data_IF_806512171549
#
_entry.id   IF_806512171549
#
_cell.length_a   1.000
_cell.length_b   1.000
_cell.length_c   1.000
_cell.angle_alpha   90.00
_cell.angle_beta   90.00
_cell.angle_gamma   90.00
#
_symmetry.space_group_name_H-M   'P 1'
#
loop_
_entity.id
_entity.type
_entity.pdbx_description
1 polymer ?
#
# COMPACT_ATOMS: atom_id res chain seq x y z
N UNK A 1 -11.10 38.08 -9.92
CA UNK A 1 -11.06 37.24 -8.62
C UNK A 1 -9.32 36.54 -8.97
N UNK A 2 -8.74 36.62 -7.53
CA UNK A 2 -7.59 36.03 -7.61
C UNK A 2 -7.32 34.71 -7.78
N UNK A 3 -6.65 34.20 -8.16
CA UNK A 3 -6.91 32.84 -8.69
C UNK A 3 -5.73 31.72 -7.48
N UNK A 4 -5.09 33.05 -6.77
CA UNK A 4 -4.35 32.26 -5.54
C UNK A 4 -4.64 33.41 -4.32
N UNK A 5 -3.74 33.30 -2.80
CA UNK A 5 -3.78 33.79 -1.96
C UNK A 5 -2.58 34.80 -1.95
N UNK A 6 -3.20 35.99 -2.01
CA UNK A 6 -2.14 37.21 -2.08
C UNK A 6 -1.83 38.18 -0.88
N UNK A 7 -0.88 38.41 -1.24
CA UNK A 7 -0.77 39.95 -0.09
C UNK A 7 -0.93 40.78 -0.52
N UNK A 8 -1.41 42.19 0.14
CA UNK A 8 -1.94 43.41 -0.90
C UNK A 8 -0.21 43.83 -0.23
N UNK A 9 -0.47 45.20 -1.89
CA UNK A 9 0.64 45.93 -0.91
C UNK A 9 1.01 46.62 0.20
N UNK A 10 -0.57 46.74 1.01
CA UNK A 10 -0.86 46.91 2.28
C UNK A 10 -0.39 46.00 3.45
N UNK A 11 0.13 45.09 2.99
CA UNK A 11 0.50 43.71 4.02
C UNK A 11 -0.73 43.08 4.52
N UNK A 12 -1.63 42.92 3.52
CA UNK A 12 -3.61 42.50 4.04
C UNK A 12 -3.24 41.32 3.25
N UNK A 13 -3.25 40.53 3.85
CA UNK A 13 -4.00 38.82 3.48
C UNK A 13 -5.27 38.66 3.06
N UNK A 14 -5.11 38.18 1.34
CA UNK A 14 -6.60 38.26 0.74
C UNK A 14 -6.60 36.61 0.60
N UNK A 15 -7.57 36.02 0.59
CA UNK A 15 -7.66 34.81 -0.01
C UNK A 15 -8.45 34.35 -0.58
N UNK A 16 -8.32 33.82 -1.39
CA UNK A 16 -8.71 33.14 -2.51
C UNK A 16 -10.09 32.52 -2.69
N UNK A 17 -10.52 33.01 -4.08
CA UNK A 17 -11.93 31.79 -3.80
C UNK A 17 -11.54 30.53 -4.53
N UNK A 18 -10.55 30.05 -4.98
CA UNK A 18 -10.40 29.02 -5.10
C UNK A 18 -10.14 27.60 -4.25
N UNK A 19 -10.88 26.82 -4.55
CA UNK A 19 -11.36 26.10 -3.12
C UNK A 19 -9.80 25.27 -2.72
N UNK A 20 -9.19 25.22 -1.60
CA UNK A 20 -8.20 24.48 -1.19
C UNK A 20 -7.79 22.93 -1.62
N UNK A 21 -8.82 22.66 -1.47
CA UNK A 21 -9.23 21.19 -1.78
C UNK A 21 -8.66 20.76 -3.26
N UNK A 22 -8.38 21.87 -4.29
CA UNK A 22 -7.89 21.33 -5.53
C UNK A 22 -6.03 21.71 -5.71
N UNK A 23 -5.63 21.77 -3.87
CA UNK A 23 -4.06 21.40 -3.96
C UNK A 23 -4.22 19.68 -3.95
N UNK A 24 -5.23 18.96 -3.28
CA UNK A 24 -5.30 17.70 -3.14
C UNK A 24 -4.52 17.09 -4.23
N UNK A 25 -4.89 17.18 -5.38
CA UNK A 25 -5.05 17.45 -7.22
C UNK A 25 -3.93 16.98 -7.07
N UNK A 26 -2.47 17.62 -6.65
CA UNK A 26 -1.31 17.04 -7.30
C UNK A 26 -0.95 16.28 -5.97
N UNK A 27 -1.07 16.49 -5.11
CA UNK A 27 -0.85 14.99 -4.03
C UNK A 27 -0.81 14.12 -4.49
N UNK A 28 -2.18 13.41 -4.83
CA UNK A 28 -2.81 12.64 -5.43
C UNK A 28 -2.02 11.99 -6.65
N UNK A 29 -1.61 12.44 -7.32
CA UNK A 29 -1.13 12.84 -8.59
C UNK A 29 0.65 12.39 -8.13
N UNK A 30 1.37 12.62 -7.54
CA UNK A 30 2.65 12.40 -7.18
C UNK A 30 2.76 11.10 -6.63
N UNK A 31 1.77 10.88 -5.41
CA UNK A 31 1.43 9.47 -4.87
C UNK A 31 1.64 8.48 -5.86
N UNK A 32 0.50 8.88 -6.98
CA UNK A 32 0.19 7.77 -8.04
C UNK A 32 1.18 7.49 -8.70
N UNK A 33 2.29 8.39 -8.92
CA UNK A 33 3.31 8.42 -9.74
C UNK A 33 4.53 7.20 -9.29
N UNK A 34 4.63 7.42 -7.66
CA UNK A 34 5.76 6.80 -6.79
C UNK A 34 5.07 5.37 -6.50
N UNK A 35 3.68 5.17 -6.62
CA UNK A 35 3.38 4.04 -6.65
C UNK A 35 3.41 2.87 -7.61
N UNK A 36 3.47 3.90 -8.58
CA UNK A 36 4.48 3.00 -10.34
C UNK A 36 5.60 3.06 -10.14
N UNK A 37 6.56 3.88 -9.61
CA UNK A 37 7.81 3.68 -9.52
C UNK A 37 8.21 2.65 -8.94
N UNK A 38 7.73 2.44 -7.62
CA UNK A 38 7.79 1.03 -6.66
C UNK A 38 7.50 -0.43 -7.63
N UNK A 39 6.30 -0.49 -8.64
CA UNK A 39 6.58 -1.22 -9.30
C UNK A 39 7.94 -1.61 -10.12
N UNK A 40 7.96 -0.36 -10.84
CA UNK A 40 9.31 -0.35 -11.86
C UNK A 40 10.73 -0.90 -11.49
N UNK A 41 11.11 -0.14 -9.88
CA UNK A 41 12.31 -0.70 -9.49
C UNK A 41 12.14 -2.22 -8.26
N UNK A 42 11.32 -2.76 -8.16
CA UNK A 42 10.65 -3.55 -7.77
C UNK A 42 10.89 -5.06 -9.02
N UNK A 43 10.31 -4.82 -10.24
CA UNK A 43 10.85 -5.39 -11.12
C UNK A 43 11.95 -5.20 -11.59
N UNK A 44 13.29 -4.81 -11.82
CA UNK A 44 14.70 -4.12 -12.36
C UNK A 44 15.47 -5.37 -10.91
N UNK A 45 14.83 -5.58 -9.70
CA UNK A 45 15.70 -5.98 -8.71
C UNK A 45 15.29 -7.39 -8.90
N UNK A 46 13.88 -7.91 -9.04
CA UNK A 46 13.76 -9.19 -9.56
C UNK A 46 13.91 -9.88 -10.53
N UNK A 47 14.11 -9.03 -11.47
CA UNK A 47 14.61 -9.62 -12.97
C UNK A 47 16.06 -9.88 -12.73
N UNK A 48 16.90 -9.45 -12.26
CA UNK A 48 18.34 -9.53 -11.82
C UNK A 48 18.33 -10.68 -10.48
N UNK A 49 17.71 -11.08 -9.91
CA UNK A 49 17.48 -11.78 -8.90
C UNK A 49 17.22 -13.25 -9.27
N UNK A 50 16.44 -13.19 -10.44
CA UNK A 50 15.80 -14.34 -10.96
C UNK A 50 16.25 -14.96 -11.89
N UNK A 51 16.79 -14.09 -12.42
CA UNK A 51 18.24 -14.50 -13.85
C UNK A 51 19.61 -14.98 -13.34
N UNK A 52 19.63 -14.22 -11.96
CA UNK A 52 20.77 -15.19 -11.29
C UNK A 52 20.63 -15.97 -10.93
N UNK A 53 19.29 -16.67 -10.13
CA UNK A 53 18.86 -17.15 -9.43
C UNK A 53 18.75 -18.46 -10.68
N UNK A 54 18.46 -18.41 -11.44
CA UNK A 54 18.85 -19.27 -12.67
C UNK A 54 19.79 -19.69 -12.93
N UNK A 55 20.80 -19.05 -13.17
CA UNK A 55 22.09 -19.18 -13.67
C UNK A 55 23.41 -19.63 -12.42
N UNK A 56 23.19 -19.35 -11.23
CA UNK A 56 23.70 -19.62 -10.13
C UNK A 56 23.82 -21.26 -9.80
N UNK A 57 24.25 -22.12 -9.85
CA UNK A 57 24.63 -23.75 -8.89
C UNK A 57 25.20 -23.55 -7.77
N UNK A 58 24.73 -24.13 -6.81
CA UNK A 58 25.46 -24.39 -5.70
C UNK A 58 24.90 -25.77 -4.30
N UNK A 59 25.62 -26.78 -4.50
CA UNK A 59 24.98 -28.01 -3.57
C UNK A 59 24.28 -28.75 -4.44
N UNK A 60 23.50 -29.88 -3.71
CA UNK A 60 22.89 -30.87 -4.53
C UNK A 60 23.47 -31.65 -5.66
N UNK A 61 24.63 -31.19 -6.15
CA UNK A 61 24.91 -32.21 -7.06
C UNK A 61 24.61 -34.24 -6.58
N UNK A 62 23.93 -34.45 -7.86
CA UNK A 62 23.56 -35.91 -7.84
C UNK A 62 24.33 -36.87 -9.27
N UNK A 63 25.23 -37.87 -8.47
CA UNK A 63 25.93 -38.69 -9.35
C UNK A 63 27.07 -38.16 -9.93
N UNK A 64 27.64 -36.74 -9.23
CA UNK A 64 28.97 -36.43 -10.06
C UNK A 64 28.38 -35.36 -11.29
N UNK A 65 27.03 -35.22 -11.12
CA UNK A 65 26.01 -34.07 -12.13
C UNK A 65 26.75 -32.84 -11.85
N UNK A 66 26.36 -31.76 -12.67
CA UNK A 66 26.11 -30.24 -12.23
C UNK A 66 25.44 -30.50 -11.38
N UNK A 67 25.79 -29.14 -9.98
CA UNK A 67 25.01 -28.64 -9.10
C UNK A 67 23.65 -28.41 -9.32
N UNK A 68 22.65 -28.61 -8.12
CA UNK A 68 21.41 -27.98 -8.79
C UNK A 68 21.41 -26.58 -8.73
N UNK A 69 20.48 -25.69 -9.15
CA UNK A 69 20.27 -24.23 -9.64
C UNK A 69 19.53 -23.42 -8.81
N UNK A 70 19.97 -22.87 -7.81
CA UNK A 70 19.46 -22.25 -7.00
C UNK A 70 17.93 -21.80 -6.69
N UNK A 71 17.40 -21.35 -7.88
CA UNK A 71 16.51 -21.17 -8.04
C UNK A 71 15.04 -22.37 -7.53
N UNK A 72 15.70 -23.55 -7.57
CA UNK A 72 14.96 -24.91 -7.59
C UNK A 72 15.27 -24.72 -5.78
N UNK A 73 15.57 -24.49 -5.22
CA UNK A 73 15.24 -24.76 -3.24
C UNK A 73 14.19 -24.26 -3.27
N UNK A 74 13.29 -24.47 -2.30
CA UNK A 74 12.24 -24.04 -2.01
C UNK A 74 12.41 -22.36 -0.90
N UNK A 75 13.50 -22.46 -0.28
CA UNK A 75 13.38 -21.36 0.14
C UNK A 75 13.99 -20.10 -0.52
N UNK A 76 14.79 -20.76 -2.06
CA UNK A 76 14.71 -19.33 -3.43
C UNK A 76 13.61 -18.93 -3.61
N UNK A 77 12.82 -19.74 -3.85
CA UNK A 77 11.15 -19.83 -4.18
C UNK A 77 10.57 -18.85 -3.21
N UNK A 78 10.44 -19.55 -2.14
CA UNK A 78 9.22 -18.57 -1.01
C UNK A 78 10.03 -17.31 -0.88
N UNK A 79 11.78 -17.05 -1.08
CA UNK A 79 11.70 -15.48 -1.01
C UNK A 79 11.31 -14.75 -2.21
N UNK A 80 11.81 -15.34 -3.26
CA UNK A 80 11.89 -14.55 -4.35
C UNK A 80 10.23 -14.06 -4.86
N UNK A 81 9.63 -15.61 -5.45
CA UNK A 81 8.22 -15.44 -6.17
C UNK A 81 7.30 -14.53 -5.80
N UNK A 82 7.13 -14.32 -4.16
CA UNK A 82 6.10 -13.47 -3.73
C UNK A 82 6.53 -12.04 -4.20
N UNK A 83 7.78 -11.46 -4.16
CA UNK A 83 8.18 -10.26 -4.74
C UNK A 83 8.12 -10.16 -5.92
N UNK A 84 8.63 -11.36 -6.92
CA UNK A 84 7.95 -11.37 -8.53
C UNK A 84 6.27 -10.75 -8.75
N UNK A 85 5.68 -11.54 -7.31
CA UNK A 85 4.30 -11.64 -7.44
C UNK A 85 3.32 -10.00 -7.53
N UNK A 86 4.40 -9.46 -6.05
CA UNK A 86 4.26 -7.71 -5.80
C UNK A 86 4.62 -6.71 -6.84
N UNK A 87 5.71 -7.08 -7.87
CA UNK A 87 5.92 -6.45 -8.66
C UNK A 87 4.99 -6.43 -9.76
N UNK A 88 4.05 -7.46 -10.16
CA UNK A 88 2.91 -7.63 -10.63
C UNK A 88 1.71 -6.52 -9.86
N UNK A 89 1.35 -7.17 -8.84
CA UNK A 89 0.47 -6.76 -7.68
C UNK A 89 0.64 -5.10 -8.13
N UNK A 90 1.75 -4.50 -7.65
CA UNK A 90 2.16 -2.59 -7.57
C UNK A 90 1.89 -2.40 -8.92
N UNK A 91 2.35 -2.95 -10.09
CA UNK A 91 1.99 -2.86 -11.59
C UNK A 91 0.71 -2.00 -11.85
N UNK A 92 -0.63 -3.12 -11.25
CA UNK A 92 -1.64 -3.29 -11.53
C UNK A 92 -2.70 -2.31 -10.26
N UNK A 93 -2.09 -2.29 -9.77
CA UNK A 93 -2.73 -1.02 -8.28
C UNK A 93 -2.56 0.76 -8.84
N UNK A 94 -1.19 0.53 -9.36
CA UNK A 94 -0.65 1.92 -10.01
C UNK A 94 -1.55 2.14 -11.23
N UNK A 95 -1.94 0.87 -11.99
CA UNK A 95 -2.87 1.41 -12.85
C UNK A 95 -4.23 2.26 -12.99
N UNK A 96 -4.83 1.33 -11.76
CA UNK A 96 -5.85 1.26 -11.05
C UNK A 96 -5.57 3.05 -10.42
N UNK A 97 -4.93 3.32 -10.01
CA UNK A 97 -5.03 4.94 -8.59
C UNK A 97 -4.31 5.93 -10.42
N UNK A 98 -4.11 5.35 -11.17
CA UNK A 98 -3.80 6.63 -12.81
C UNK A 98 -5.63 6.82 -12.75
N UNK A 99 -6.28 5.44 -13.06
CA UNK A 99 -8.10 5.85 -13.68
C UNK A 99 -8.53 6.43 -11.95
N UNK A 100 -8.19 6.71 -10.66
CA UNK A 100 -8.21 6.96 -9.66
C UNK A 100 -8.02 8.82 -9.78
N UNK A 101 -7.02 8.83 -10.01
CA UNK A 101 -6.63 10.21 -10.42
C UNK A 101 -7.53 10.86 -11.70
N UNK A 102 -7.75 10.24 -12.84
CA UNK A 102 -8.48 10.97 -13.88
C UNK A 102 -10.24 11.01 -12.89
N UNK A 103 -10.70 10.01 -12.49
CA UNK A 103 -11.92 10.19 -11.50
C UNK A 103 -12.07 11.30 -10.58
N UNK A 104 -10.57 11.51 -9.76
CA UNK A 104 -10.64 12.72 -8.78
C UNK A 104 -10.79 13.80 -9.68
N UNK A 105 -9.89 13.77 -10.28
CA UNK A 105 -9.90 15.11 -10.98
C UNK A 105 -10.98 15.94 -11.92
N UNK A 106 -11.47 15.04 -12.68
CA UNK A 106 -12.92 15.32 -13.18
C UNK A 106 -13.93 15.78 -11.96
N UNK A 107 -13.97 15.19 -11.50
CA UNK A 107 -14.94 15.79 -10.29
C UNK A 107 -14.47 16.95 -9.27
N UNK A 108 -13.15 16.86 -9.20
CA UNK A 108 -12.92 18.39 -8.81
C UNK A 108 -13.24 19.82 -9.68
N UNK A 109 -13.31 19.37 -11.15
CA UNK A 109 -13.58 20.06 -12.21
C UNK A 109 -14.80 20.34 -12.01
N UNK A 110 -15.71 19.63 -11.54
CA UNK A 110 -17.35 20.07 -10.94
C UNK A 110 -17.76 19.94 -9.72
N UNK A 111 -16.65 20.28 -8.77
CA UNK A 111 -16.94 20.94 -7.56
C UNK A 111 -17.75 19.63 -6.67
N UNK A 112 -17.41 18.45 -7.13
CA UNK A 112 -17.48 17.62 -6.52
C UNK A 112 -16.04 16.84 -5.22
N UNK A 113 -16.07 17.14 -4.37
CA UNK A 113 -15.43 16.96 -3.08
C UNK A 113 -15.89 15.57 -2.26
N UNK A 114 -16.55 14.63 -2.50
CA UNK A 114 -16.78 13.83 -1.80
C UNK A 114 -16.25 12.90 -1.75
N UNK A 115 -15.30 11.89 -3.03
CA UNK A 115 -14.03 10.90 -2.42
C UNK A 115 -12.90 11.58 -2.62
N UNK A 116 -12.84 12.96 -2.18
CA UNK A 116 -11.48 13.34 -1.96
C UNK A 116 -10.82 12.47 -0.05
N UNK A 117 -11.47 12.49 0.77
CA UNK A 117 -10.94 12.07 1.67
C UNK A 117 -10.89 10.30 1.18
N UNK A 118 -11.22 9.58 0.56
CA UNK A 118 -10.99 8.29 0.34
C UNK A 118 -9.65 8.04 -0.84
N UNK A 119 -10.06 9.20 -1.91
CA UNK A 119 -8.79 9.04 -2.46
C UNK A 119 -7.21 10.02 -1.90
N UNK A 120 -7.34 10.42 -0.96
CA UNK A 120 -6.30 11.04 0.11
C UNK A 120 -5.83 9.63 0.98
N UNK A 121 -7.05 8.88 1.58
CA UNK A 121 -6.19 7.83 2.38
C UNK A 121 -5.72 7.04 0.93
N UNK A 122 -6.17 6.34 0.01
CA UNK A 122 -5.71 5.32 -0.48
C UNK A 122 -4.37 5.47 -1.01
N UNK A 123 -4.54 7.05 -1.86
CA UNK A 123 -3.13 7.16 -2.32
C UNK A 123 -2.01 7.32 -1.29
N UNK A 124 -1.92 7.85 -0.27
CA UNK A 124 -1.11 8.02 1.26
C UNK A 124 -1.17 6.55 1.57
N UNK A 125 -1.92 5.93 1.83
CA UNK A 125 -1.36 4.02 2.34
C UNK A 125 -1.02 2.96 0.93
N UNK A 126 -1.35 3.36 0.03
CA UNK A 126 -0.78 3.16 -1.09
C UNK A 126 0.57 3.26 -1.45
N UNK A 127 0.71 4.88 -1.50
CA UNK A 127 2.55 4.89 -1.65
C UNK A 127 3.23 4.39 -0.36
N UNK A 128 2.66 4.51 1.00
CA UNK A 128 3.21 4.01 1.93
C UNK A 128 4.09 2.56 1.72
N UNK A 129 2.91 1.77 1.50
CA UNK A 129 2.75 0.19 1.57
C UNK A 129 4.06 -0.31 0.36
N UNK A 130 3.30 0.07 -0.75
CA UNK A 130 4.55 -0.12 -1.95
C UNK A 130 5.93 0.25 -1.96
N UNK A 131 6.41 1.14 -1.16
CA UNK A 131 7.60 1.89 -0.62
C UNK A 131 7.83 1.09 -0.55
N UNK A 132 7.64 0.93 0.97
CA UNK A 132 8.30 -0.22 1.66
C UNK A 132 8.86 -1.91 2.13
N UNK A 133 7.37 -2.46 0.89
CA UNK A 133 7.67 -3.21 0.43
C UNK A 133 8.47 -3.47 -0.72
N UNK A 134 9.03 -2.37 -1.67
CA UNK A 134 9.99 -2.36 -2.41
C UNK A 134 10.77 -2.09 -2.26
N UNK A 135 11.21 -1.54 -1.57
CA UNK A 135 12.90 -1.33 -0.58
C UNK A 135 13.07 -2.61 0.15
N UNK A 136 12.68 -3.21 0.93
CA UNK A 136 12.98 -4.47 1.44
C UNK A 136 13.07 -5.33 0.48
N UNK A 137 12.48 -5.44 -0.59
CA UNK A 137 12.52 -6.37 -1.28
C UNK A 137 13.78 -6.28 -2.54
N UNK A 138 13.61 -5.12 -2.62
CA UNK A 138 15.48 -4.77 -3.35
C UNK A 138 16.62 -5.03 -2.84
N UNK A 139 16.66 -4.81 -1.39
CA UNK A 139 17.61 -5.45 -0.34
C UNK A 139 17.71 -7.29 -0.03
N UNK A 140 16.20 -7.71 -0.21
CA UNK A 140 16.43 -8.95 0.04
C UNK A 140 16.78 -9.91 -1.87
N UNK A 141 16.31 -9.29 -3.15
CA UNK A 141 16.97 -9.87 -3.92
C UNK A 141 18.47 -9.45 -3.99
N UNK A 142 19.07 -8.65 -3.59
CA UNK A 142 20.72 -8.49 -2.96
C UNK A 142 21.29 -9.87 -2.78
N UNK A 143 20.21 -10.12 -1.22
CA UNK A 143 21.00 -11.33 -1.00
C UNK A 143 20.49 -12.15 -1.25
N UNK A 144 19.50 -13.02 -2.30
CA UNK A 144 19.23 -14.15 -2.98
C UNK A 144 19.95 -13.93 -3.87
N UNK A 145 21.20 -12.99 -4.58
CA UNK A 145 22.30 -13.34 -5.33
C UNK A 145 23.65 -13.73 -4.17
N UNK A 146 23.89 -13.65 -2.93
CA UNK A 146 24.75 -14.45 -2.21
C UNK A 146 25.76 -13.11 -2.31
N UNK A 147 27.06 -13.39 -2.10
CA UNK A 147 28.25 -12.64 -2.17
C UNK A 147 28.54 -11.68 -3.40
N UNK A 148 27.80 -12.64 -4.71
CA UNK A 148 28.08 -11.45 -5.85
C UNK A 148 27.13 -10.24 -5.89
N UNK A 149 25.87 -10.99 -4.79
CA UNK A 149 25.01 -9.17 -4.63
C UNK A 149 25.68 -8.28 -3.80
N UNK A 150 26.83 -8.45 -3.54
CA UNK A 150 27.26 -7.58 -2.56
C UNK A 150 28.33 -6.55 -3.73
N UNK A 151 28.67 -6.95 -4.94
CA UNK A 151 29.81 -6.08 -5.99
C UNK A 151 28.77 -5.06 -6.74
N UNK A 152 28.81 -4.03 -6.80
CA UNK A 152 28.81 -2.96 -6.94
C UNK A 152 28.14 -3.37 -8.48
N UNK A 153 29.06 -4.18 -9.48
CA UNK A 153 28.71 -4.23 -10.73
C UNK A 153 27.12 -4.88 -10.86
N UNK A 154 26.33 -5.58 -9.56
CA UNK A 154 25.56 -6.42 -9.52
C UNK A 154 24.54 -5.27 -9.79
N UNK A 155 24.48 -4.21 -9.60
CA UNK A 155 23.43 -3.03 -9.63
C UNK A 155 22.25 -2.77 -8.63
N UNK A 156 22.49 -4.24 -7.31
CA UNK A 156 21.37 -3.96 -6.33
C UNK A 156 21.83 -2.98 -5.47
N UNK A 157 22.82 -2.69 -4.95
CA UNK A 157 23.20 -1.79 -3.99
C UNK A 157 23.10 -0.73 -4.77
N UNK A 158 23.30 -0.37 -5.58
CA UNK A 158 22.76 1.34 -6.06
C UNK A 158 21.90 1.88 -6.31
N UNK A 159 20.53 0.52 -6.71
CA UNK A 159 19.37 0.66 -6.80
C UNK A 159 18.40 0.92 -5.44
N UNK A 160 18.95 0.14 -4.39
CA UNK A 160 18.54 0.17 -2.95
C UNK A 160 18.48 1.56 -2.37
N UNK A 161 20.07 2.45 -2.56
CA UNK A 161 20.12 3.65 -2.46
C UNK A 161 19.33 4.28 -2.79
N UNK A 162 19.45 4.70 -4.03
CA UNK A 162 18.12 5.27 -5.05
C UNK A 162 16.97 5.39 -4.57
N UNK A 163 16.55 4.31 -4.52
CA UNK A 163 15.05 3.81 -4.25
C UNK A 163 14.46 4.51 -2.69
N UNK A 164 15.24 3.69 -1.49
CA UNK A 164 14.99 4.20 -0.60
C UNK A 164 14.30 5.86 0.46
N UNK A 165 14.85 6.41 -0.20
CA UNK A 165 14.24 7.66 -0.10
C UNK A 165 12.73 7.71 -0.51
N UNK A 166 12.34 6.86 -0.83
CA UNK A 166 10.99 7.21 -1.53
C UNK A 166 9.94 6.82 -0.60
N UNK A 167 10.65 6.02 1.03
CA UNK A 167 9.94 5.86 2.08
C UNK A 167 9.84 7.20 3.08
N UNK A 168 10.47 8.41 2.77
CA UNK A 168 10.40 9.36 2.95
C UNK A 168 9.96 10.73 2.82
N UNK A 169 9.81 10.65 1.20
CA UNK A 169 9.72 12.41 0.62
C UNK A 169 8.01 12.15 0.09
N UNK A 170 7.73 13.19 -0.08
CA UNK A 170 6.15 12.92 0.10
C UNK A 170 5.49 12.51 0.85
N UNK A 171 6.11 12.66 2.59
CA UNK A 171 5.70 12.10 3.66
C UNK A 171 6.44 10.68 4.21
N UNK A 172 6.30 10.68 5.49
CA UNK A 172 6.80 9.40 5.79
C UNK A 172 5.83 8.52 6.00
N UNK A 173 6.52 6.99 5.84
CA UNK A 173 5.57 6.24 5.80
C UNK A 173 4.37 5.86 6.78
N UNK A 174 5.17 6.29 7.88
CA UNK A 174 4.29 5.75 9.28
C UNK A 174 3.42 6.95 9.64
N UNK A 175 3.68 8.01 9.03
CA UNK A 175 2.69 9.17 9.50
C UNK A 175 1.48 9.00 8.11
N UNK A 176 2.03 8.62 7.39
CA UNK A 176 0.77 8.59 5.84
C UNK A 176 -0.09 7.16 6.35
N UNK A 177 0.11 6.21 6.97
CA UNK A 177 -0.80 5.42 7.25
C UNK A 177 -1.14 5.44 8.93
N UNK A 178 -0.99 6.59 9.53
CA UNK A 178 -1.47 7.19 10.82
C UNK A 178 -2.96 8.16 10.23
N UNK A 179 -2.86 8.30 8.67
CA UNK A 179 -3.35 9.38 8.26
C UNK A 179 -4.55 8.49 7.37
N UNK A 180 -4.35 7.56 7.21
CA UNK A 180 -5.30 6.24 6.79
C UNK A 180 -5.83 5.53 7.74
N UNK A 181 -5.23 5.33 8.76
CA UNK A 181 -5.88 5.06 10.40
C UNK A 181 -6.98 5.81 10.77
N UNK A 182 -6.82 7.41 10.84
CA UNK A 182 -8.00 8.24 11.34
C UNK A 182 -9.34 8.40 9.97
N UNK A 183 -8.59 8.24 9.01
CA UNK A 183 -9.72 7.67 7.82
C UNK A 183 -10.76 6.58 7.83
N UNK A 184 -10.08 5.71 7.93
CA UNK A 184 -10.48 4.07 9.15
C UNK A 184 -11.96 4.50 10.22
N UNK A 185 -10.76 5.07 11.04
CA UNK A 185 -11.39 5.25 12.44
C UNK A 185 -12.78 6.55 11.93
N UNK A 186 -13.08 7.29 11.27
CA UNK A 186 -13.67 7.99 11.34
C UNK A 186 -14.75 7.08 10.44
N UNK A 187 -14.62 6.50 9.09
CA UNK A 187 -15.45 5.38 8.38
C UNK A 187 -16.25 4.43 9.35
N UNK A 188 -15.76 4.18 10.48
CA UNK A 188 -15.71 2.96 11.67
C UNK A 188 -17.14 4.10 12.61
N UNK A 189 -16.92 4.63 12.44
CA UNK A 189 -17.81 5.55 13.96
C UNK A 189 -19.22 6.19 12.53
N UNK A 190 -19.13 5.95 11.60
CA UNK A 190 -20.43 6.39 10.42
C UNK A 190 -20.80 4.57 10.36
N UNK A 191 -20.71 3.74 11.05
CA UNK A 191 -21.72 2.25 10.57
C UNK A 191 -22.49 2.36 11.43
N UNK A 192 -23.31 2.15 10.91
CA UNK A 192 -24.86 2.05 11.22
C UNK A 192 -25.73 3.31 11.33
N UNK A 193 -25.00 4.99 10.78
CA UNK A 193 -25.37 6.01 10.95
C UNK A 193 -26.51 6.11 9.44
N UNK A 194 -26.93 4.88 8.87
CA UNK A 194 -27.58 4.95 7.64
C UNK A 194 -26.84 5.97 6.25
N UNK A 195 -25.35 6.27 6.55
CA UNK A 195 -24.05 6.07 5.28
C UNK A 195 -24.20 5.09 5.12
N UNK A 196 -24.48 4.90 3.72
CA UNK A 196 -23.25 3.45 3.85
C UNK A 196 -21.95 3.56 3.23
N UNK A 197 -20.28 3.44 3.36
CA UNK A 197 -19.10 3.12 2.83
C UNK A 197 -19.30 2.80 1.32
N UNK A 198 -18.30 3.38 0.69
CA UNK A 198 -18.24 3.42 -0.75
C UNK A 198 -16.89 3.19 -0.97
N UNK A 199 -16.38 2.90 -2.64
CA UNK A 199 -15.01 2.58 -2.76
C UNK A 199 -14.27 1.49 -2.46
N UNK A 200 -13.32 1.88 -1.89
CA UNK A 200 -12.23 1.08 -1.09
C UNK A 200 -13.06 0.44 0.39
N UNK A 201 -13.66 1.30 0.63
CA UNK A 201 -14.49 1.03 2.38
C UNK A 201 -15.91 0.66 2.34
N UNK A 202 -16.67 0.16 0.73
CA UNK A 202 -17.77 -0.38 0.50
C UNK A 202 -18.07 -1.89 1.23
N UNK A 203 -16.81 -2.47 1.71
CA UNK A 203 -16.72 -3.74 2.36
C UNK A 203 -17.27 -3.75 3.79
N UNK A 204 -17.19 -2.60 4.35
CA UNK A 204 -17.26 -2.64 5.56
C UNK A 204 -18.86 -2.22 5.90
N UNK A 205 -19.81 -2.39 4.46
CA UNK A 205 -20.95 -1.78 4.47
C UNK A 205 -21.75 -3.40 4.90
N UNK A 206 -20.86 -4.27 4.77
CA UNK A 206 -21.02 -5.70 5.56
C UNK A 206 -20.43 -6.34 6.55
N UNK A 207 -20.91 -5.20 7.84
CA UNK A 207 -20.30 -5.08 9.48
C UNK A 207 -21.27 -6.90 10.15
N UNK A 208 -21.98 -6.96 9.68
CA UNK A 208 -23.08 -8.34 10.25
C UNK A 208 -22.57 -9.03 10.13
N UNK A 209 -21.89 -9.55 8.50
CA UNK A 209 -21.67 -11.03 8.27
C UNK A 209 -20.25 -11.02 8.20
N UNK A 210 -19.30 -9.97 8.15
CA UNK A 210 -18.21 -9.89 8.36
C UNK A 210 -17.36 -10.02 9.97
N UNK A 211 -18.49 -9.59 10.84
CA UNK A 211 -18.12 -10.35 12.24
C UNK A 211 -18.37 -11.34 12.89
N UNK A 212 -19.07 -12.15 11.88
CA UNK A 212 -19.75 -13.41 12.24
C UNK A 212 -19.12 -14.72 11.10
N UNK A 213 -18.74 -14.65 10.09
CA UNK A 213 -18.43 -15.28 9.16
C UNK A 213 -16.93 -16.07 9.39
N UNK A 214 -17.27 -17.32 8.80
CA UNK A 214 -16.14 -18.50 9.15
C UNK A 214 -15.79 -19.04 7.81
N UNK A 215 -14.62 -19.18 7.87
CA UNK A 215 -13.47 -19.60 6.64
C UNK A 215 -14.29 -20.76 6.23
N UNK A 216 -14.80 -21.29 4.93
CA UNK A 216 -15.50 -22.67 4.56
C UNK A 216 -14.05 -23.48 3.69
N UNK A 217 -13.05 -23.20 3.72
CA UNK A 217 -11.80 -23.46 3.05
C UNK A 217 -11.86 -25.25 3.36
N UNK A 218 -11.64 -25.91 2.76
CA UNK A 218 -11.66 -27.04 3.18
C UNK A 218 -9.73 -28.22 2.88
N UNK A 219 -10.05 -27.70 0.98
CA UNK A 219 -8.94 -27.97 0.50
C UNK A 219 -7.72 -26.72 -0.04
N UNK A 220 -6.47 -27.40 -0.15
CA UNK A 220 -6.04 -26.21 -0.73
C UNK A 220 -6.28 -25.26 -2.02
N UNK A 221 -6.83 -25.79 -2.95
CA UNK A 221 -7.55 -25.23 -4.21
C UNK A 221 -8.27 -24.55 -4.24
N UNK A 222 -9.33 -24.67 -2.49
CA UNK A 222 -10.33 -22.91 -2.49
C UNK A 222 -9.63 -22.05 -2.52
N UNK A 223 -8.47 -21.72 -1.86
CA UNK A 223 -7.92 -20.63 -1.59
C UNK A 223 -7.32 -20.29 -2.77
N UNK A 224 -7.64 -21.04 -4.30
CA UNK A 224 -7.30 -20.28 -5.52
C UNK A 224 -8.39 -19.26 -6.04
N UNK A 225 -9.89 -19.13 -5.03
CA UNK A 225 -11.16 -19.17 -5.97
C UNK A 225 -10.97 -17.48 -4.98
N UNK A 226 -11.28 -16.38 -6.17
CA UNK A 226 -10.76 -14.95 -5.43
C UNK A 226 -11.76 -14.51 -4.59
N UNK A 227 -13.14 -15.15 -4.49
CA UNK A 227 -13.48 -14.76 -3.76
C UNK A 227 -13.66 -15.42 -1.90
N UNK A 228 -12.99 -16.32 -1.88
CA UNK A 228 -12.47 -16.92 -0.86
C UNK A 228 -11.48 -16.11 -0.29
N UNK A 229 -10.22 -15.51 -1.29
CA UNK A 229 -9.30 -14.25 -0.88
C UNK A 229 -9.72 -13.41 -0.42
N UNK A 230 -10.52 -12.44 -1.17
CA UNK A 230 -11.16 -11.03 -0.85
C UNK A 230 -12.20 -11.31 0.23
N UNK A 231 -12.81 -12.14 0.95
CA UNK A 231 -13.14 -12.70 1.83
C UNK A 231 -12.29 -12.14 3.03
N UNK A 232 -11.26 -13.01 2.79
CA UNK A 232 -10.36 -13.30 4.34
C UNK A 232 -9.86 -11.86 4.30
N UNK A 233 -9.36 -11.18 3.30
CA UNK A 233 -8.72 -9.73 3.66
C UNK A 233 -9.93 -9.02 3.82
N UNK A 234 -10.97 -8.71 3.51
CA UNK A 234 -12.18 -7.77 3.66
C UNK A 234 -12.36 -8.55 5.77
N UNK A 235 -12.82 -9.29 6.09
CA UNK A 235 -12.67 -9.80 7.37
C UNK A 235 -11.63 -8.91 7.86
N UNK A 236 -10.18 -9.51 7.80
CA UNK A 236 -9.11 -9.24 8.39
C UNK A 236 -8.91 -7.83 8.68
N UNK A 237 -9.18 -6.69 7.41
CA UNK A 237 -9.12 -5.57 7.48
C UNK A 237 -10.18 -4.97 8.66
N UNK A 238 -11.54 -5.09 8.05
CA UNK A 238 -12.46 -4.97 8.86
C UNK A 238 -12.41 -5.20 10.56
N UNK A 239 -12.49 -6.47 11.21
CA UNK A 239 -12.17 -6.71 12.58
C UNK A 239 -11.08 -5.87 13.01
N UNK A 240 -9.54 -5.82 12.24
CA UNK A 240 -8.72 -5.02 13.12
C UNK A 240 -9.28 -3.63 12.83
N UNK A 241 -9.86 -2.69 12.11
CA UNK A 241 -10.26 -1.48 12.34
C UNK A 241 -11.49 -1.48 13.66
N UNK A 242 -12.76 -2.45 13.75
CA UNK A 242 -13.48 -2.28 14.54
C UNK A 242 -12.99 -2.72 15.99
N UNK A 243 -11.69 -3.63 15.89
CA UNK A 243 -10.43 -3.24 17.28
C UNK A 243 -10.31 -2.56 18.26
N UNK A 244 -9.85 -1.90 17.03
CA UNK A 244 -8.72 -0.69 17.52
C UNK A 244 -10.27 0.58 17.55
N UNK A 245 -10.95 0.91 16.92
CA UNK A 245 -12.19 1.50 17.77
C UNK A 245 -12.64 1.31 18.67
N UNK A 246 -12.76 -0.17 18.98
CA UNK A 246 -13.14 -0.45 20.44
C UNK A 246 -12.35 -0.26 21.66
N UNK A 247 -10.81 0.01 21.22
CA UNK A 247 -10.14 0.30 22.79
C UNK A 247 -10.35 1.84 22.45
N UNK A 248 -10.17 2.69 21.30
CA UNK A 248 -10.09 3.76 21.07
C UNK A 248 -11.17 4.82 21.88
N UNK A 249 -12.23 3.86 22.09
CA UNK A 249 -13.68 4.43 23.13
C UNK A 249 -13.21 3.99 24.28
N UNK A 250 -12.74 3.38 24.74
CA UNK A 250 -12.11 3.30 25.97
C UNK A 250 -11.33 4.55 26.72
N UNK A 251 -10.73 5.01 25.70
CA UNK A 251 -10.43 6.61 26.47
C UNK A 251 -11.42 8.31 26.47
N UNK A 252 -10.61 8.57 27.22
CA UNK A 252 -11.55 9.59 27.83
C UNK A 252 -11.57 11.07 26.87
N UNK A 253 -9.80 11.02 26.43
CA UNK A 253 -9.29 12.15 25.40
C UNK A 253 -9.11 10.85 24.10
N UNK A 254 -10.10 11.11 22.84
CA UNK A 254 -9.48 10.44 21.72
C UNK A 254 -7.92 10.87 21.01
N UNK A 255 -7.43 11.87 21.10
CA UNK A 255 -6.31 11.88 20.50
C UNK A 255 -5.13 11.22 21.76
N UNK A 256 -5.04 11.13 22.69
CA UNK A 256 -4.40 10.85 23.68
C UNK A 256 -4.55 9.01 23.37
N UNK A 257 -5.97 7.98 23.16
CA UNK A 257 -6.22 6.82 22.66
C UNK A 257 -5.34 7.09 21.44
N UNK A 258 -5.57 7.53 20.44
CA UNK A 258 -4.72 7.79 19.04
C UNK A 258 -3.27 7.47 19.29
N UNK A 259 -3.01 8.40 19.96
CA UNK A 259 -1.55 7.85 20.56
C UNK A 259 -0.92 6.87 20.64
N UNK A 260 -1.91 6.44 21.83
CA UNK A 260 -1.30 5.07 22.54
C UNK A 260 -1.49 3.80 22.20
N UNK A 261 -2.77 3.71 21.13
CA UNK A 261 -2.73 2.60 19.84
C UNK A 261 -2.36 3.09 18.80
N UNK A 262 -1.13 3.41 18.76
CA UNK A 262 -0.76 3.86 17.10
C UNK A 262 -0.41 2.85 16.27
N UNK A 263 0.70 2.06 16.92
CA UNK A 263 1.19 1.06 16.48
C UNK A 263 -0.17 0.03 16.08
N UNK A 264 -1.11 0.07 16.96
CA UNK A 264 -2.39 -1.21 16.29
C UNK A 264 -3.00 -0.59 15.13
N UNK A 265 -3.40 0.80 15.34
CA UNK A 265 -3.64 1.16 14.39
C UNK A 265 -2.91 1.86 12.73
N UNK A 266 -1.97 1.23 12.77
CA UNK A 266 -0.77 1.30 11.92
C UNK A 266 -1.00 -0.06 11.22
N UNK A 267 -1.10 -1.19 11.81
CA UNK A 267 -1.35 -2.55 11.23
C UNK A 267 -2.60 -2.49 10.84
N UNK A 268 -3.80 -1.88 11.44
CA UNK A 268 -5.39 -1.85 10.73
C UNK A 268 -4.66 -1.22 9.53
N UNK A 269 -4.56 0.24 9.49
CA UNK A 269 -4.45 0.96 7.84
C UNK A 269 -3.13 -0.37 6.95
N UNK A 270 -2.30 -1.11 7.81
CA UNK A 270 -1.65 -1.42 6.29
C UNK A 270 -2.53 -3.18 6.17
N UNK A 271 -3.13 -3.48 6.93
CA UNK A 271 -4.30 -4.60 6.46
C UNK A 271 -5.64 -4.41 5.27
N UNK A 272 -5.94 -2.77 5.49
CA UNK A 272 -7.12 -2.72 4.45
C UNK A 272 -5.97 -2.07 3.36
N UNK A 273 -4.89 -1.35 3.32
CA UNK A 273 -3.93 -1.24 2.11
C UNK A 273 -3.62 -2.35 1.56
N UNK A 274 -3.54 -3.57 1.86
CA UNK A 274 -3.15 -4.97 1.47
C UNK A 274 -4.58 -5.22 0.63
N UNK A 275 -5.67 -5.31 1.43
CA UNK A 275 -6.57 -5.42 0.45
C UNK A 275 -7.06 -4.75 -0.90
N UNK A 276 -6.61 -3.34 -0.65
CA UNK A 276 -6.88 -2.88 -2.20
C UNK A 276 -5.69 -3.46 -2.81
N UNK A 277 -4.53 -3.78 -2.59
CA UNK A 277 -3.64 -4.20 -3.61
C UNK A 277 -3.99 -5.45 -4.08
N UNK A 278 -5.19 -6.67 -3.19
CA UNK A 278 -5.60 -7.85 -3.62
C UNK A 278 -6.49 -7.69 -4.28
N UNK A 279 -7.31 -6.50 -4.45
CA UNK A 279 -8.90 -6.63 -5.03
C UNK A 279 -8.78 -5.46 -6.04
N UNK A 280 -7.72 -4.97 -6.46
CA UNK A 280 -8.08 -4.03 -7.73
C UNK A 280 -6.68 -4.42 -8.92
#
# INVERSE_FOLDING_TARGET
MPLEDQVTREGKFVQSDVPRQLVYGTMVYVRQTIVSDASCALARAVCIATRYSAVRRQFGSQNGGPETQVIDYKTQQSRLFPLLASAYAFRFVGEWLKWLYADVTQRLQANDFSTLPEAHACTAGLKSMTTSVTADAIEECRKLCGGHGYLSNNGLPELFAVYIPTCTYEGDNVVLLLQVARFLMKTVSQLGSGKKPVGTTAYMGRAEHLMQCRCEVERAEDWLKPSVILEAFEVRAFRMSIACAKNLSKFSNPEDGFSELSPDLLEAAIAHCQLIVVSK
#
